data_IF_544712658821
#
_entry.id   IF_544712658821
#
_cell.length_a   1.000
_cell.length_b   1.000
_cell.length_c   1.000
_cell.angle_alpha   90.00
_cell.angle_beta   90.00
_cell.angle_gamma   90.00
#
_symmetry.space_group_name_H-M   'P 1'
#
loop_
_entity.id
_entity.type
_entity.pdbx_description
1 polymer ?
#
# COMPACT_ATOMS: atom_id res chain seq x y z
N UNK A 1 -21.83 5.75 2.84
CA UNK A 1 -21.05 5.29 3.29
C UNK A 1 -20.68 3.76 1.92
N UNK A 2 -19.24 2.70 2.37
CA UNK A 2 -19.32 1.55 1.32
C UNK A 2 -20.22 1.04 0.92
N UNK A 3 -21.52 0.16 1.96
CA UNK A 3 -22.74 -0.02 0.78
C UNK A 3 -22.98 0.76 -0.55
N UNK A 4 -23.14 1.82 0.25
CA UNK A 4 -24.11 3.07 -1.18
C UNK A 4 -22.80 2.88 -2.11
N UNK A 5 -21.61 3.20 -2.19
CA UNK A 5 -20.48 2.50 -2.96
C UNK A 5 -20.90 1.72 -3.88
N UNK A 6 -20.74 0.12 -3.35
CA UNK A 6 -20.64 -0.41 -3.80
C UNK A 6 -22.13 -1.70 -4.30
N UNK A 7 -23.36 -0.23 -4.11
CA UNK A 7 -24.84 -0.89 -4.61
C UNK A 7 -25.49 0.67 -5.22
N UNK A 8 -26.38 1.12 -4.45
CA UNK A 8 -26.48 2.64 -5.60
C UNK A 8 -26.10 3.47 -6.46
N UNK A 9 -24.81 3.89 -5.89
CA UNK A 9 -24.25 4.57 -6.91
C UNK A 9 -23.01 3.65 -7.83
N UNK A 10 -23.25 2.74 -7.89
CA UNK A 10 -23.14 1.79 -9.43
C UNK A 10 -21.32 1.03 -9.06
N UNK A 11 -21.04 1.03 -7.85
CA UNK A 11 -19.28 0.29 -7.55
C UNK A 11 -18.26 0.44 -8.41
N UNK A 12 -17.79 -0.22 -8.87
CA UNK A 12 -16.34 -0.21 -9.77
C UNK A 12 -16.92 0.74 -10.53
N UNK A 13 -17.69 -0.17 -11.34
CA UNK A 13 -18.19 0.29 -13.07
C UNK A 13 -18.21 2.46 -12.73
N UNK A 14 -18.95 2.34 -11.85
CA UNK A 14 -19.35 3.56 -11.88
C UNK A 14 -17.99 4.40 -11.32
N UNK A 15 -17.09 4.35 -10.57
CA UNK A 15 -16.00 4.59 -10.25
C UNK A 15 -14.92 4.51 -11.34
N UNK A 16 -14.79 3.75 -12.41
CA UNK A 16 -14.39 4.03 -13.31
C UNK A 16 -15.00 4.73 -14.45
N UNK A 17 -15.79 4.93 -14.40
CA UNK A 17 -16.71 5.91 -15.18
C UNK A 17 -16.11 7.26 -15.14
N UNK A 18 -16.19 7.88 -13.99
CA UNK A 18 -15.80 9.01 -13.44
C UNK A 18 -14.44 9.45 -14.27
N UNK A 19 -13.74 8.12 -13.72
CA UNK A 19 -12.09 8.16 -14.49
C UNK A 19 -12.15 8.37 -15.88
N UNK A 20 -12.75 7.73 -16.96
CA UNK A 20 -13.04 7.69 -17.85
C UNK A 20 -13.78 8.87 -18.40
N UNK A 21 -14.70 9.41 -17.90
CA UNK A 21 -15.47 10.85 -18.32
C UNK A 21 -14.10 12.06 -18.08
N UNK A 22 -13.22 11.44 -16.90
CA UNK A 22 -11.82 11.98 -17.08
C UNK A 22 -10.73 12.45 -17.96
N UNK A 23 -10.77 11.26 -19.11
CA UNK A 23 -9.68 10.78 -19.86
C UNK A 23 -8.57 10.20 -19.22
N UNK A 24 -8.92 9.26 -17.94
CA UNK A 24 -8.13 8.87 -17.39
C UNK A 24 -7.57 7.55 -17.49
N UNK A 25 -8.18 7.05 -18.41
CA UNK A 25 -7.78 5.57 -18.30
C UNK A 25 -7.77 5.25 -19.83
N UNK A 26 -7.16 4.13 -19.89
CA UNK A 26 -6.88 3.53 -21.50
C UNK A 26 -8.17 2.48 -21.71
N UNK A 27 -9.14 2.71 -22.47
CA UNK A 27 -10.47 1.94 -22.61
C UNK A 27 -10.52 1.29 -23.21
N UNK A 28 -9.34 0.65 -24.05
CA UNK A 28 -9.36 -0.18 -25.70
C UNK A 28 -8.39 -1.76 -24.56
N UNK A 29 -8.26 -1.83 -23.42
CA UNK A 29 -8.43 -2.81 -22.50
C UNK A 29 -8.93 -4.26 -22.61
N UNK A 30 -8.58 -4.96 -22.71
CA UNK A 30 -9.39 -6.66 -22.93
C UNK A 30 -9.70 -6.50 -20.74
N UNK A 31 -10.97 -6.83 -21.09
CA UNK A 31 -11.61 -7.37 -19.62
C UNK A 31 -11.90 -8.70 -19.67
N UNK A 32 -11.88 -8.93 -18.79
CA UNK A 32 -12.76 -10.55 -18.39
C UNK A 32 -14.74 -10.23 -18.50
N UNK A 33 -14.91 -9.42 -18.23
CA UNK A 33 -16.13 -9.48 -19.02
C UNK A 33 -16.58 -8.82 -20.01
N UNK A 34 -16.18 -7.94 -21.02
CA UNK A 34 -16.45 -7.65 -22.23
C UNK A 34 -15.02 -7.53 -23.22
N UNK A 35 -15.10 -7.32 -24.46
CA UNK A 35 -13.84 -7.29 -25.31
C UNK A 35 -12.96 -6.08 -24.88
N UNK A 36 -13.96 -5.01 -24.01
CA UNK A 36 -13.16 -3.94 -23.70
C UNK A 36 -13.28 -2.79 -22.97
N UNK A 37 -12.92 -2.47 -21.78
CA UNK A 37 -12.98 -1.65 -20.92
C UNK A 37 -14.58 -0.86 -21.16
N UNK A 38 -14.14 -0.40 -22.27
CA UNK A 38 -15.33 1.10 -23.14
C UNK A 38 -16.81 0.38 -22.93
N UNK A 39 -16.66 -0.97 -23.66
CA UNK A 39 -18.03 -1.55 -23.46
C UNK A 39 -18.63 -1.97 -22.32
N UNK A 40 -17.53 -2.91 -21.57
CA UNK A 40 -18.25 -3.40 -20.25
C UNK A 40 -18.57 -2.42 -19.66
N UNK A 41 -17.87 -0.46 -19.51
CA UNK A 41 -18.33 0.67 -18.60
C UNK A 41 -19.64 0.99 -19.67
N UNK A 42 -19.75 1.26 -20.56
CA UNK A 42 -21.10 1.45 -21.46
C UNK A 42 -22.35 0.82 -21.15
N UNK A 43 -22.11 -1.00 -20.53
CA UNK A 43 -23.41 -1.43 -19.99
C UNK A 43 -23.65 -1.59 -18.49
N UNK A 44 -22.12 -1.16 -17.73
CA UNK A 44 -22.43 -1.00 -16.54
C UNK A 44 -22.29 -0.40 -15.07
N UNK A 45 -21.87 1.55 -16.11
CA UNK A 45 -21.95 2.52 -15.95
C UNK A 45 -23.20 3.27 -15.28
N UNK A 46 -23.95 2.64 -14.47
CA UNK A 46 -25.12 3.70 -14.28
C UNK A 46 -25.21 4.83 -15.08
N UNK A 47 -24.44 5.59 -14.89
CA UNK A 47 -23.99 7.09 -15.01
C UNK A 47 -23.80 7.39 -16.80
N UNK A 48 -23.58 6.14 -17.43
CA UNK A 48 -23.25 6.45 -19.04
C UNK A 48 -24.73 6.37 -19.66
N UNK A 49 -25.54 7.04 -19.47
CA UNK A 49 -26.49 6.91 -20.50
C UNK A 49 -27.38 5.81 -21.04
N UNK A 50 -26.87 5.00 -21.33
CA UNK A 50 -26.67 3.18 -22.45
C UNK A 50 -26.10 2.23 -20.74
N UNK A 51 -26.29 2.43 -19.88
CA UNK A 51 -26.33 1.25 -18.77
C UNK A 51 -27.62 0.35 -18.69
N UNK A 52 -27.46 -0.73 -19.10
CA UNK A 52 -28.40 -2.12 -19.17
C UNK A 52 -29.51 -2.32 -17.99
N UNK A 53 -30.24 -2.35 -18.20
CA UNK A 53 -30.78 -2.73 -17.06
C UNK A 53 -31.05 -3.77 -15.88
N UNK A 54 -30.31 -4.81 -16.45
CA UNK A 54 -30.10 -6.00 -15.96
C UNK A 54 -28.76 -5.16 -14.54
N UNK A 55 -27.71 -4.41 -15.21
CA UNK A 55 -26.97 -3.36 -14.43
C UNK A 55 -27.44 -2.55 -13.15
N UNK A 56 -28.91 -2.06 -13.71
CA UNK A 56 -29.64 -1.04 -12.77
C UNK A 56 -30.39 -1.85 -12.07
N UNK A 57 -30.93 -2.88 -12.18
CA UNK A 57 -31.50 -3.79 -10.98
C UNK A 57 -30.50 -4.29 -9.99
N UNK A 58 -29.66 -5.02 -10.71
CA UNK A 58 -28.67 -4.95 -9.59
C UNK A 58 -27.47 -4.23 -8.64
N UNK A 59 -28.21 -3.09 -9.03
CA UNK A 59 -27.02 -1.68 -7.73
C UNK A 59 -28.46 -0.95 -7.37
N UNK A 60 -29.82 -1.64 -7.47
CA UNK A 60 -30.60 -1.33 -6.77
C UNK A 60 -30.70 -2.16 -5.53
N UNK A 61 -30.47 -3.54 -5.93
CA UNK A 61 -30.41 -4.60 -5.10
C UNK A 61 -29.64 -4.19 -3.35
N UNK A 62 -30.58 -4.46 -2.68
CA UNK A 62 -30.35 -4.36 -1.26
C UNK A 62 -28.71 -5.65 -1.04
N UNK A 63 -28.05 -5.54 -0.04
CA UNK A 63 -26.73 -6.13 -0.01
C UNK A 63 -27.19 -7.44 0.30
N UNK A 64 -26.19 -8.39 -0.48
CA UNK A 64 -26.19 -9.59 -0.74
C UNK A 64 -27.70 -10.25 -1.84
N UNK A 65 -28.49 -8.97 -2.07
CA UNK A 65 -30.33 -9.57 -2.64
C UNK A 65 -30.84 -10.33 -2.04
N UNK A 66 -30.66 -10.52 -0.55
CA UNK A 66 -31.47 -11.10 0.01
C UNK A 66 -31.72 -10.63 1.65
N UNK A 67 -31.05 -9.00 1.91
CA UNK A 67 -31.66 -8.09 2.95
C UNK A 67 -32.45 -7.45 2.78
N UNK A 68 -32.83 -7.21 3.27
CA UNK A 68 -34.03 -5.18 3.65
C UNK A 68 -33.15 -4.22 3.09
N UNK A 69 -34.00 -2.91 2.69
CA UNK A 69 -32.67 -2.17 2.37
C UNK A 69 -33.36 -1.15 3.14
N UNK A 70 -34.03 -1.67 4.56
CA UNK A 70 -34.11 -0.55 6.02
C UNK A 70 -34.57 -1.48 6.65
N UNK A 71 -34.73 -1.01 8.01
CA UNK A 71 -35.12 -2.15 9.36
C UNK A 71 -36.62 -2.11 9.20
N UNK A 72 -37.09 -3.48 9.65
CA UNK A 72 -38.36 -3.78 9.16
C UNK A 72 -39.03 -4.07 8.15
N UNK A 73 -38.63 -4.34 7.35
CA UNK A 73 -39.54 -4.07 5.75
C UNK A 73 -39.22 -4.76 4.92
N UNK A 74 -39.83 -5.44 4.21
CA UNK A 74 -39.59 -6.84 3.44
C UNK A 74 -38.81 -6.16 1.85
N UNK A 75 -38.89 -5.00 1.58
CA UNK A 75 -38.22 -4.28 0.42
C UNK A 75 -37.08 -4.34 0.76
N UNK A 76 -36.58 -5.28 -0.76
CA UNK A 76 -34.84 -5.70 -0.94
C UNK A 76 -34.31 -4.86 -2.04
N UNK A 77 -35.36 -3.99 -2.77
CA UNK A 77 -34.61 -3.14 -3.99
C UNK A 77 -35.03 -1.39 -3.58
N UNK A 78 -33.83 -1.03 -3.31
CA UNK A 78 -34.19 0.39 -3.15
C UNK A 78 -34.69 1.39 -4.30
N UNK A 79 -35.65 2.16 -4.59
CA UNK A 79 -36.52 3.27 -5.35
C UNK A 79 -35.86 3.95 -6.31
N UNK A 80 -34.79 4.16 -5.92
CA UNK A 80 -33.96 4.80 -7.25
C UNK A 80 -32.43 4.74 -7.26
N UNK A 81 -31.60 4.57 -8.03
CA UNK A 81 -29.92 4.49 -7.89
C UNK A 81 -29.49 6.21 -7.36
N UNK A 82 -28.27 5.87 -7.14
CA UNK A 82 -27.74 7.39 -6.21
C UNK A 82 -26.74 7.81 -7.73
N UNK A 83 -27.23 8.65 -8.58
CA UNK A 83 -26.45 9.52 -9.20
C UNK A 83 -25.24 10.71 -8.63
N UNK A 84 -25.99 11.32 -7.58
CA UNK A 84 -24.60 12.71 -7.74
C UNK A 84 -23.66 12.29 -7.28
N UNK A 85 -22.97 13.08 -7.96
CA UNK A 85 -21.59 13.14 -8.36
C UNK A 85 -20.81 14.47 -8.09
N UNK A 86 -21.57 15.05 -6.97
CA UNK A 86 -21.35 16.37 -5.97
C UNK A 86 -20.95 15.53 -5.01
N UNK A 87 -22.02 15.52 -4.00
CA UNK A 87 -22.50 15.05 -3.33
C UNK A 87 -21.95 14.01 -2.55
N UNK A 88 -21.98 12.67 -3.53
CA UNK A 88 -22.29 11.56 -3.07
C UNK A 88 -21.30 11.03 -2.98
N UNK A 89 -21.18 8.93 -2.33
CA UNK A 89 -19.55 8.85 -2.22
C UNK A 89 -18.30 8.60 -3.04
N UNK A 90 -19.23 8.55 -4.51
CA UNK A 90 -18.36 8.65 -5.70
C UNK A 90 -19.15 9.80 -6.80
N UNK A 91 -17.62 10.91 -6.29
CA UNK A 91 -17.52 11.99 -6.95
C UNK A 91 -17.02 11.83 -8.05
N UNK A 92 -17.42 12.93 -9.38
CA UNK A 92 -16.63 13.73 -10.41
C UNK A 92 -15.22 14.23 -9.59
N UNK A 93 -14.51 14.67 -11.22
CA UNK A 93 -13.41 14.60 -10.87
C UNK A 93 -12.92 16.68 -10.20
N UNK A 94 -14.29 16.90 -10.46
CA UNK A 94 -14.38 18.30 -10.11
C UNK A 94 -14.36 18.37 -8.12
N UNK A 95 -15.67 17.31 -8.05
CA UNK A 95 -15.70 17.35 -6.44
C UNK A 95 -15.21 16.48 -6.03
N UNK A 96 -13.81 15.97 -6.55
CA UNK A 96 -13.33 14.89 -5.71
C UNK A 96 -12.88 15.43 -4.60
N UNK A 97 -12.47 14.29 -3.16
CA UNK A 97 -11.80 14.31 -1.96
C UNK A 97 -10.57 15.00 -1.67
N UNK A 98 -9.97 14.75 -2.50
CA UNK A 98 -8.21 15.33 -2.60
C UNK A 98 -8.18 15.11 -4.47
N UNK A 99 -6.86 16.02 -5.06
CA UNK A 99 -6.36 16.10 -6.36
C UNK A 99 -5.59 14.69 -6.59
N UNK A 100 -4.78 14.32 -5.46
CA UNK A 100 -4.02 13.13 -5.94
C UNK A 100 -4.59 11.89 -5.09
N UNK A 101 -4.04 11.16 -5.56
CA UNK A 101 -4.76 9.41 -5.03
C UNK A 101 -4.22 9.17 -3.87
N UNK A 102 -4.86 8.31 -3.02
CA UNK A 102 -4.24 7.95 -2.08
C UNK A 102 -3.18 6.93 -1.60
N UNK A 103 -2.41 7.04 -2.63
CA UNK A 103 -1.05 6.47 -2.34
C UNK A 103 0.23 7.49 -3.49
N UNK A 104 1.25 7.43 -2.63
CA UNK A 104 2.39 8.27 -2.99
C UNK A 104 3.46 7.11 -3.14
N UNK A 105 4.66 7.36 -4.19
CA UNK A 105 6.03 6.65 -4.70
C UNK A 105 6.41 7.86 -3.68
N UNK A 106 7.59 7.55 -2.77
CA UNK A 106 8.27 8.37 -2.39
C UNK A 106 9.81 7.97 -2.59
N UNK A 107 10.83 9.00 -3.18
CA UNK A 107 12.32 8.24 -3.62
C UNK A 107 12.84 9.10 -2.18
N UNK A 108 14.33 9.00 -2.23
CA UNK A 108 15.76 9.23 -1.35
C UNK A 108 16.86 8.00 -1.65
N UNK A 109 17.47 8.46 -1.04
CA UNK A 109 18.68 7.60 -0.79
C UNK A 109 18.79 6.07 -0.44
N UNK A 110 17.56 5.82 0.33
CA UNK A 110 16.84 4.80 1.51
C UNK A 110 15.92 4.04 0.27
N UNK A 111 15.54 4.72 -1.15
CA UNK A 111 14.63 4.51 -2.05
C UNK A 111 14.59 5.03 -3.21
N UNK A 112 15.56 4.22 -3.91
CA UNK A 112 16.21 4.88 -5.04
C UNK A 112 15.16 4.34 -6.28
N UNK A 113 14.75 2.94 -5.67
CA UNK A 113 13.77 2.74 -6.69
C UNK A 113 12.11 2.86 -6.64
N UNK A 114 12.14 3.72 -5.76
CA UNK A 114 11.14 4.24 -4.88
C UNK A 114 10.60 3.22 -3.41
N UNK A 115 9.42 3.77 -2.75
CA UNK A 115 9.20 2.96 -1.75
C UNK A 115 6.92 3.59 -1.77
N UNK A 116 6.06 3.18 -0.84
CA UNK A 116 4.96 3.22 -1.33
C UNK A 116 4.33 3.83 0.24
N UNK A 117 3.97 5.11 0.30
CA UNK A 117 2.84 5.61 1.03
C UNK A 117 2.09 5.20 1.35
N UNK A 118 1.02 5.61 2.18
CA UNK A 118 -0.94 5.56 1.75
C UNK A 118 -0.84 7.01 2.36
N UNK A 119 -0.70 7.47 1.67
CA UNK A 119 -1.02 9.38 2.10
C UNK A 119 -2.51 9.30 2.29
N UNK A 120 -3.21 8.78 2.24
CA UNK A 120 -5.41 8.36 2.60
C UNK A 120 -5.64 8.37 3.77
N UNK A 121 -5.70 8.98 4.68
CA UNK A 121 -6.15 9.03 6.35
C UNK A 121 -5.05 8.99 7.12
N UNK A 122 -3.74 9.72 6.48
CA UNK A 122 -2.46 10.26 7.49
C UNK A 122 -3.09 11.88 7.30
N UNK A 123 -2.61 12.10 8.69
CA UNK A 123 -3.02 13.42 9.09
C UNK A 123 -2.07 14.60 8.53
N UNK A 124 -2.42 15.42 7.61
CA UNK A 124 -1.43 16.47 6.73
C UNK A 124 -0.26 16.91 7.79
N UNK A 125 -0.83 17.07 9.28
CA UNK A 125 0.70 17.80 9.91
C UNK A 125 1.76 17.13 9.67
N UNK A 126 1.34 15.72 9.16
CA UNK A 126 2.65 14.58 9.32
C UNK A 126 3.10 13.89 8.23
N UNK A 127 2.41 15.17 7.13
CA UNK A 127 3.34 14.89 6.13
C UNK A 127 4.76 15.39 6.10
N UNK A 128 5.67 15.81 6.79
CA UNK A 128 6.88 16.10 6.96
C UNK A 128 6.88 15.53 8.57
N UNK A 129 7.92 14.76 8.28
CA UNK A 129 8.71 14.02 9.83
C UNK A 129 9.89 13.57 9.46
N UNK A 130 10.83 14.41 10.85
CA UNK A 130 12.00 13.44 11.09
C UNK A 130 11.63 12.82 12.15
N UNK A 131 12.42 11.57 12.52
CA UNK A 131 12.38 11.17 13.64
C UNK A 131 13.96 10.20 13.40
N UNK A 132 14.28 9.56 14.62
CA UNK A 132 15.56 8.41 14.68
C UNK A 132 15.14 7.07 14.68
N UNK A 133 15.75 6.45 13.16
CA UNK A 133 16.03 4.59 13.10
C UNK A 133 16.30 4.12 13.96
N UNK A 134 15.16 3.32 14.51
CA UNK A 134 15.20 2.39 15.29
C UNK A 134 14.92 1.04 14.59
N UNK A 135 15.95 0.18 14.22
CA UNK A 135 16.25 -0.97 13.13
C UNK A 135 16.15 -2.22 13.57
N UNK A 136 15.35 -3.27 12.98
CA UNK A 136 15.21 -4.55 13.53
C UNK A 136 14.99 -4.88 12.17
N UNK A 137 15.42 -6.61 12.03
CA UNK A 137 15.56 -7.19 11.53
C UNK A 137 14.78 -8.22 11.11
N UNK A 138 13.28 -8.33 11.45
CA UNK A 138 12.08 -8.76 11.12
C UNK A 138 10.87 -8.47 11.82
N UNK A 139 9.21 -8.44 11.52
CA UNK A 139 8.18 -8.37 11.79
C UNK A 139 8.41 -8.79 13.57
N UNK A 140 8.77 -9.41 13.55
CA UNK A 140 8.71 -10.37 15.44
C UNK A 140 9.31 -9.63 16.00
N UNK A 141 10.73 -8.99 15.38
CA UNK A 141 11.43 -8.39 16.70
C UNK A 141 11.30 -7.06 16.51
N UNK A 142 10.30 -6.18 16.02
CA UNK A 142 9.29 -5.11 16.01
C UNK A 142 8.55 -5.09 17.03
N UNK A 143 7.57 -6.14 16.80
CA UNK A 143 6.65 -6.11 17.90
C UNK A 143 7.13 -6.82 19.13
N UNK A 144 8.25 -7.15 19.08
CA UNK A 144 8.55 -7.45 20.73
C UNK A 144 9.24 -5.98 21.21
N UNK A 145 10.21 -5.00 20.21
CA UNK A 145 10.40 -3.94 20.56
C UNK A 145 9.28 -3.15 21.08
N UNK A 146 8.13 -2.92 19.93
CA UNK A 146 7.01 -2.18 20.67
C UNK A 146 6.25 -2.23 21.75
N UNK A 147 6.23 -3.71 21.90
CA UNK A 147 5.49 -4.17 23.49
C UNK A 147 6.39 -3.95 24.23
N UNK A 148 7.67 -4.25 24.85
CA UNK A 148 8.52 -3.77 25.89
C UNK A 148 9.00 -2.45 25.58
N UNK A 149 8.50 -1.71 24.69
CA UNK A 149 8.50 -0.37 25.03
C UNK A 149 9.88 0.40 24.76
N UNK A 150 10.65 -0.10 24.26
CA UNK A 150 11.60 0.14 23.43
C UNK A 150 12.01 1.17 22.09
N UNK A 151 11.05 0.85 21.77
CA UNK A 151 10.21 2.32 20.28
C UNK A 151 10.27 3.49 21.41
N UNK A 152 9.95 4.61 20.95
CA UNK A 152 10.01 5.49 21.32
C UNK A 152 9.54 6.50 20.76
N UNK A 153 8.78 7.65 21.24
CA UNK A 153 7.86 9.17 20.73
C UNK A 153 9.12 9.57 19.61
N UNK A 154 8.88 9.54 18.69
CA UNK A 154 9.84 10.11 17.44
C UNK A 154 10.55 9.41 16.80
N UNK A 155 10.53 8.24 16.89
CA UNK A 155 11.78 6.80 16.45
C UNK A 155 10.89 6.19 15.23
N UNK A 156 11.27 6.45 13.76
CA UNK A 156 11.24 5.68 12.63
C UNK A 156 11.70 4.26 12.58
N UNK A 157 10.26 3.65 12.86
CA UNK A 157 10.90 1.74 12.79
C UNK A 157 11.05 1.69 11.52
N UNK A 158 12.57 0.73 11.68
CA UNK A 158 12.86 0.34 10.08
C UNK A 158 12.78 -1.00 10.39
N UNK A 159 12.00 -1.81 9.46
CA UNK A 159 12.02 -2.85 9.35
C UNK A 159 12.84 -3.85 7.69
N UNK A 160 14.06 -4.48 8.48
CA UNK A 160 14.44 -4.72 6.81
C UNK A 160 14.36 -6.46 6.71
N UNK A 161 14.63 -6.67 5.38
CA UNK A 161 14.86 -8.36 5.11
C UNK A 161 13.52 -8.79 5.19
N UNK A 162 12.31 -8.12 4.86
CA UNK A 162 10.68 -8.85 4.44
C UNK A 162 10.24 -8.50 3.34
N UNK A 163 11.11 -7.78 2.60
CA UNK A 163 11.03 -7.75 0.92
C UNK A 163 10.83 -9.31 -0.01
N UNK A 164 11.29 -9.20 -1.11
CA UNK A 164 10.78 -10.39 -1.96
C UNK A 164 11.69 -11.34 -2.04
N UNK A 165 13.01 -11.23 -1.72
CA UNK A 165 14.16 -11.90 -1.70
C UNK A 165 14.55 -11.80 -0.32
N UNK A 166 14.89 -11.43 1.13
CA UNK A 166 14.80 -11.28 2.16
C UNK A 166 13.74 -11.93 3.10
N UNK A 167 12.64 -11.76 2.96
CA UNK A 167 11.04 -12.17 3.51
C UNK A 167 10.22 -12.76 2.50
N UNK A 168 10.64 -14.13 1.64
CA UNK A 168 9.98 -14.13 0.76
C UNK A 168 8.24 -14.73 1.31
N UNK A 169 7.34 -14.71 0.37
CA UNK A 169 6.26 -14.22 0.44
C UNK A 169 5.43 -13.31 1.17
N UNK A 170 6.46 -12.10 1.86
CA UNK A 170 6.21 -10.97 1.68
C UNK A 170 5.02 -10.82 3.03
N UNK A 171 5.72 -11.18 4.35
CA UNK A 171 4.57 -11.10 5.49
C UNK A 171 4.15 -9.74 5.57
N UNK A 172 2.67 -9.38 5.70
CA UNK A 172 1.94 -8.14 5.60
C UNK A 172 2.59 -7.72 7.46
N UNK A 173 2.54 -6.18 7.45
CA UNK A 173 3.28 -5.97 8.87
C UNK A 173 2.00 -5.24 9.49
N UNK A 174 0.78 -6.42 9.63
CA UNK A 174 -0.07 -6.12 10.29
C UNK A 174 0.00 -5.56 11.75
N UNK A 175 0.75 -6.54 12.51
CA UNK A 175 1.19 -6.40 14.04
C UNK A 175 1.92 -5.46 14.80
N UNK A 176 3.23 -4.94 14.10
CA UNK A 176 3.76 -3.79 14.31
C UNK A 176 3.07 -2.40 14.39
N UNK A 177 2.27 -1.87 12.94
CA UNK A 177 1.05 -0.91 12.81
C UNK A 177 0.42 -0.63 13.80
N UNK A 178 -0.75 -2.13 14.23
CA UNK A 178 -1.92 -2.51 15.03
C UNK A 178 -1.02 -2.02 16.98
N UNK A 179 0.10 -2.63 17.39
CA UNK A 179 0.62 -2.29 18.47
C UNK A 179 1.15 -0.97 18.25
N UNK A 180 1.81 -0.37 17.38
CA UNK A 180 1.86 1.12 17.96
C UNK A 180 1.13 2.13 17.98
N UNK A 181 -0.25 1.70 17.38
CA UNK A 181 -1.46 2.80 17.38
C UNK A 181 -2.39 1.98 18.80
N UNK A 182 -2.47 0.64 19.46
CA UNK A 182 -2.74 0.44 20.07
C UNK A 182 -1.98 1.23 21.62
N UNK A 183 -0.42 1.27 21.68
CA UNK A 183 0.23 2.33 22.77
C UNK A 183 0.32 3.46 22.41
N UNK A 184 -0.65 3.92 21.34
CA UNK A 184 -0.51 5.57 21.33
C UNK A 184 0.62 6.75 20.46
N UNK A 185 1.34 5.79 19.78
CA UNK A 185 2.15 5.87 19.39
C UNK A 185 2.06 6.20 17.93
N UNK A 186 0.81 5.57 17.08
CA UNK A 186 0.62 5.53 15.53
C UNK A 186 0.76 7.04 15.32
N UNK A 187 0.36 8.23 15.83
CA UNK A 187 0.43 9.36 15.14
C UNK A 187 2.14 10.06 15.49
N UNK A 188 2.47 9.51 16.65
CA UNK A 188 4.06 9.83 16.83
C UNK A 188 5.02 9.17 16.29
N UNK A 189 5.14 7.81 15.87
CA UNK A 189 6.29 7.67 15.18
C UNK A 189 6.20 6.88 13.64
N UNK A 190 6.63 7.04 12.69
CA UNK A 190 6.61 6.32 11.67
C UNK A 190 6.94 4.58 11.51
N UNK A 191 6.88 4.26 10.63
CA UNK A 191 7.42 2.71 10.43
C UNK A 191 7.86 2.60 8.94
N UNK A 192 8.92 1.51 8.51
CA UNK A 192 9.10 2.10 7.40
C UNK A 192 9.53 0.26 6.97
N UNK A 193 10.06 -0.42 5.69
CA UNK A 193 10.03 -1.43 5.32
C UNK A 193 10.28 -1.97 3.96
N UNK A 194 11.30 -2.40 3.54
CA UNK A 194 11.50 -3.28 2.00
C UNK A 194 10.05 -4.35 2.09
N UNK A 195 9.45 -4.64 3.47
CA UNK A 195 8.06 -5.21 3.59
C UNK A 195 6.82 -4.79 2.89
N UNK A 196 5.74 -5.56 3.06
CA UNK A 196 4.20 -4.62 2.29
C UNK A 196 3.72 -4.51 4.05
N UNK A 197 2.41 -3.30 4.04
CA UNK A 197 1.10 -2.94 4.70
C UNK A 197 0.26 -3.48 3.72
N UNK A 198 -0.86 -3.77 4.82
CA UNK A 198 -2.77 -3.22 4.37
C UNK A 198 -2.94 -2.04 3.56
N UNK A 199 -4.17 -2.00 2.86
CA UNK A 199 -4.78 -0.54 2.76
C UNK A 199 -5.43 -0.02 4.01
N UNK A 200 -5.69 -1.21 5.29
CA UNK A 200 -6.76 -0.97 6.37
C UNK A 200 -5.34 -0.31 7.10
N UNK A 201 -4.40 0.12 6.82
CA UNK A 201 -3.06 0.27 7.74
C UNK A 201 -3.18 1.95 7.97
N UNK A 202 -3.06 2.74 9.32
CA UNK A 202 -3.19 3.78 9.49
C UNK A 202 -1.79 4.99 9.86
N UNK A 203 -1.22 5.52 9.97
CA UNK A 203 -0.20 6.27 10.37
C UNK A 203 1.20 6.09 9.71
N UNK A 204 1.83 6.90 9.72
CA UNK A 204 3.15 7.02 8.63
C UNK A 204 3.67 5.55 8.52
N UNK A 205 3.21 4.82 7.59
CA UNK A 205 3.97 3.23 6.85
C UNK A 205 4.32 3.53 5.61
N UNK A 206 5.09 2.98 5.62
CA UNK A 206 5.91 3.02 4.21
C UNK A 206 6.34 1.99 3.74
N UNK A 207 6.06 1.37 2.99
CA UNK A 207 6.31 -0.04 2.37
C UNK A 207 6.89 -0.38 1.17
N UNK A 208 7.27 -1.28 0.65
CA UNK A 208 7.72 -1.74 -0.90
C UNK A 208 9.21 -1.17 -1.05
N UNK A 209 10.02 -0.63 0.26
CA UNK A 209 11.23 0.49 -0.42
C UNK A 209 12.31 -0.85 -1.20
N UNK A 210 12.61 -0.54 -2.08
CA UNK A 210 13.39 -0.58 -3.37
C UNK A 210 14.49 -0.21 -3.72
N UNK A 211 15.67 -0.75 -3.80
CA UNK A 211 15.76 -2.26 -3.58
C UNK A 211 15.84 -1.96 -1.94
N UNK A 212 15.34 -3.80 -1.92
CA UNK A 212 15.54 -4.32 -0.83
C UNK A 212 16.39 -4.60 -0.51
N UNK A 213 16.95 -4.47 1.30
CA UNK A 213 17.96 -4.92 1.83
C UNK A 213 18.47 -6.08 1.38
N UNK A 214 18.16 -7.17 1.05
CA UNK A 214 18.66 -8.45 0.91
C UNK A 214 19.25 -8.38 -1.08
N UNK A 215 18.35 -7.50 -1.28
CA UNK A 215 19.62 -7.01 -2.69
C UNK A 215 20.44 -5.68 -3.06
N UNK A 216 21.01 -5.48 -1.99
CA UNK A 216 22.01 -4.54 -1.64
C UNK A 216 21.22 -3.27 -1.47
N UNK A 217 20.12 -2.96 -0.72
CA UNK A 217 19.27 -1.69 -1.18
C UNK A 217 19.65 -1.09 0.45
N UNK A 218 19.99 0.51 0.06
CA UNK A 218 20.40 0.92 1.21
C UNK A 218 19.63 1.48 2.50
N UNK A 219 18.45 0.63 2.53
CA UNK A 219 17.90 0.43 4.16
C UNK A 219 18.52 -0.39 4.67
N UNK A 220 18.96 -1.73 3.98
CA UNK A 220 20.04 -2.42 4.89
C UNK A 220 21.01 -1.98 5.42
N UNK A 221 21.55 -0.38 5.11
CA UNK A 221 23.01 0.27 5.77
C UNK A 221 22.32 1.24 6.95
N UNK A 222 20.77 1.42 7.20
CA UNK A 222 20.24 1.82 8.09
C UNK A 222 20.85 1.83 9.51
N UNK A 223 21.06 2.21 10.49
CA UNK A 223 21.99 2.21 12.00
C UNK A 223 20.47 2.34 12.61
N UNK A 224 20.60 1.65 13.82
CA UNK A 224 20.02 2.77 14.71
C UNK A 224 20.34 4.00 15.53
N UNK A 225 19.48 5.07 15.90
CA UNK A 225 20.34 6.48 16.06
C UNK A 225 20.21 7.53 14.79
N UNK A 226 20.48 6.93 13.50
CA UNK A 226 20.45 7.73 12.24
C UNK A 226 19.13 8.52 11.96
N UNK A 227 19.00 9.69 11.61
CA UNK A 227 18.28 10.74 11.32
C UNK A 227 17.60 10.00 10.29
N UNK A 228 16.15 9.80 10.23
CA UNK A 228 15.28 9.18 8.93
C UNK A 228 14.23 10.89 8.78
N UNK A 229 14.61 11.33 7.28
CA UNK A 229 13.58 12.17 6.78
C UNK A 229 12.05 11.68 5.86
N UNK A 230 10.92 11.52 5.96
CA UNK A 230 10.27 11.20 5.39
C UNK A 230 9.40 13.27 5.05
N UNK A 231 9.42 13.72 3.29
CA UNK A 231 8.34 14.51 3.03
C UNK A 231 7.23 13.72 2.23
N UNK A 232 6.19 13.57 2.04
CA UNK A 232 5.38 13.38 1.40
C UNK A 232 4.87 14.79 0.30
N UNK A 233 4.60 15.79 0.94
CA UNK A 233 4.90 16.41 -0.33
C UNK A 233 5.92 16.84 -1.45
N UNK A 234 7.38 16.23 -0.58
CA UNK A 234 8.07 16.68 -1.49
C UNK A 234 8.44 14.82 -2.41
N UNK A 235 7.96 13.74 -1.47
CA UNK A 235 7.95 12.82 -2.21
C UNK A 235 9.19 12.13 -1.64
N UNK A 236 9.92 12.48 -0.67
CA UNK A 236 11.15 12.32 -0.29
C UNK A 236 10.90 11.42 0.64
N UNK A 237 11.65 9.93 0.79
CA UNK A 237 12.23 9.17 1.80
C UNK A 237 13.93 9.27 2.38
N UNK A 238 14.51 9.72 2.61
CA UNK A 238 16.05 9.11 3.31
C UNK A 238 16.71 9.41 4.51
N UNK A 239 17.42 8.85 4.27
CA UNK A 239 18.45 8.73 6.03
C UNK A 239 19.08 9.95 5.50
N UNK A 240 19.99 10.79 6.72
CA UNK A 240 20.30 11.90 6.89
C UNK A 240 21.62 11.64 7.56
N UNK A 241 22.40 10.90 6.65
CA UNK A 241 23.66 10.27 6.58
C UNK A 241 24.42 10.72 4.90
N UNK A 242 26.04 10.80 5.30
CA UNK A 242 26.79 11.33 4.02
C UNK A 242 26.84 9.95 3.10
N UNK A 243 26.98 10.11 1.53
CA UNK A 243 27.04 9.57 0.74
C UNK A 243 28.32 8.36 1.10
N UNK A 244 29.42 9.15 1.61
CA UNK A 244 30.96 8.39 2.11
C UNK A 244 30.49 7.75 3.49
N UNK A 245 29.58 8.23 3.82
CA UNK A 245 29.24 7.02 5.07
C UNK A 245 27.88 5.69 4.73
N UNK A 246 27.39 6.11 3.56
CA UNK A 246 26.62 5.02 3.08
C UNK A 246 27.78 4.51 2.17
N UNK A 247 28.50 4.58 1.30
CA UNK A 247 29.34 3.66 0.90
C UNK A 247 30.55 3.02 1.56
N UNK A 248 30.84 3.58 2.88
CA UNK A 248 31.81 2.95 4.07
C UNK A 248 31.04 1.70 4.41
N UNK A 249 29.68 1.64 4.72
CA UNK A 249 28.93 0.93 5.33
C UNK A 249 28.48 -0.31 4.37
N UNK A 250 28.41 0.09 2.90
CA UNK A 250 27.97 -1.19 1.90
C UNK A 250 29.46 -1.58 1.91
N UNK A 251 30.14 -1.45 2.16
CA UNK A 251 31.79 -1.65 2.05
C UNK A 251 32.34 -2.75 3.13
N UNK A 252 31.43 -2.43 4.41
CA UNK A 252 31.26 -2.96 5.46
C UNK A 252 30.54 -4.24 5.42
N UNK A 253 29.34 -4.43 4.89
CA UNK A 253 28.38 -5.62 4.80
C UNK A 253 29.08 -6.32 3.60
N UNK A 254 29.88 -6.04 2.49
CA UNK A 254 30.45 -6.65 1.81
C UNK A 254 29.63 -7.24 0.57
N UNK A 255 29.69 -8.36 -0.03
CA UNK A 255 28.69 -8.80 -1.44
C UNK A 255 27.46 -9.05 -0.81
N UNK A 256 26.71 -8.79 -1.70
CA UNK A 256 25.36 -9.12 -1.98
C UNK A 256 25.20 -10.81 -2.46
N UNK A 257 24.27 -11.06 -1.73
CA UNK A 257 22.74 -11.16 -0.89
C UNK A 257 22.83 -10.53 0.74
N UNK A 258 22.41 -9.75 0.93
CA UNK A 258 22.70 -9.58 2.76
C UNK A 258 21.75 -10.21 3.32
N UNK A 259 21.73 -10.71 4.38
CA UNK A 259 20.74 -11.29 5.57
C UNK A 259 20.95 -10.23 6.67
N UNK A 260 19.65 -11.01 7.58
CA UNK A 260 19.53 -10.57 8.80
C UNK A 260 21.05 -11.47 9.51
N UNK A 261 20.95 -10.59 10.90
CA UNK A 261 22.41 -11.13 11.63
C UNK A 261 21.80 -11.95 12.37
N UNK A 262 20.57 -12.38 13.01
CA UNK A 262 20.16 -13.54 13.62
C UNK A 262 19.28 -14.47 12.98
N UNK A 263 19.40 -15.93 13.09
CA UNK A 263 18.40 -16.77 12.78
C UNK A 263 16.66 -15.99 12.79
N UNK A 264 15.78 -16.29 11.86
CA UNK A 264 14.51 -15.71 12.30
C UNK A 264 13.80 -17.58 12.93
N UNK A 265 12.64 -17.14 13.63
CA UNK A 265 11.76 -18.28 14.22
C UNK A 265 10.50 -19.04 13.26
N UNK A 266 11.06 -17.72 11.78
CA UNK A 266 9.83 -18.17 10.83
C UNK A 266 10.50 -19.24 10.08
N UNK A 267 9.40 -20.17 9.57
CA UNK A 267 9.37 -21.39 8.36
C UNK A 267 9.40 -21.16 7.39
N UNK A 268 11.00 -21.05 6.40
CA UNK A 268 10.35 -20.88 5.02
C UNK A 268 10.46 -21.86 4.36
N UNK A 269 8.98 -22.46 3.85
CA UNK A 269 9.06 -23.78 2.96
C UNK A 269 10.53 -23.67 1.57
N UNK A 270 10.87 -24.47 1.18
CA UNK A 270 11.65 -25.22 0.01
C UNK A 270 11.22 -24.06 -1.44
N UNK A 271 9.70 -24.32 -1.51
CA UNK A 271 9.08 -23.35 -2.63
C UNK A 271 9.62 -22.11 -3.08
N UNK A 272 9.10 -20.88 -1.60
CA UNK A 272 9.30 -19.75 -1.07
C UNK A 272 10.85 -19.57 -1.10
N UNK A 273 11.84 -20.57 -0.55
CA UNK A 273 12.99 -19.77 -0.68
C UNK A 273 13.39 -20.50 -2.73
N UNK A 274 13.13 -20.42 -3.35
CA UNK A 274 13.40 -20.81 -4.44
C UNK A 274 13.02 -19.51 -5.01
N UNK A 275 11.58 -19.05 -4.80
CA UNK A 275 10.88 -18.09 -5.31
C UNK A 275 12.14 -16.91 -5.00
N UNK A 276 12.10 -16.69 -3.71
CA UNK A 276 12.73 -15.98 -3.16
C UNK A 276 14.33 -15.85 -3.86
N UNK A 277 15.11 -16.78 -4.03
CA UNK A 277 16.41 -16.94 -4.99
C UNK A 277 16.22 -15.73 -6.36
N UNK A 278 14.99 -15.92 -7.66
CA UNK A 278 14.68 -15.81 -8.26
C UNK A 278 13.38 -14.51 -8.21
N UNK A 279 13.40 -13.75 -7.18
CA UNK A 279 12.66 -12.79 -6.93
C UNK A 279 13.14 -11.35 -7.67
N UNK A 280 12.31 -10.89 -8.37
CA UNK A 280 12.80 -9.58 -8.59
C UNK A 280 12.52 -8.99 -7.19
N UNK A 281 12.89 -7.46 -7.37
CA UNK A 281 12.77 -6.04 -6.08
C UNK A 281 11.07 -5.71 -6.05
N UNK A 282 10.65 -5.37 -5.76
CA UNK A 282 9.23 -4.83 -5.04
C UNK A 282 8.76 -3.72 -6.02
N UNK A 283 9.69 -2.71 -6.53
CA UNK A 283 9.38 -1.73 -7.91
C UNK A 283 9.45 -3.04 -9.09
N UNK A 284 9.33 -3.90 -9.10
CA UNK A 284 9.49 -5.17 -10.62
C UNK A 284 8.16 -6.07 -9.96
N UNK A 285 7.53 -5.59 -9.27
CA UNK A 285 6.28 -6.35 -8.53
C UNK A 285 6.79 -7.93 -8.05
N UNK A 286 7.78 -7.98 -8.10
CA UNK A 286 8.53 -9.41 -6.88
C UNK A 286 8.20 -10.46 -7.91
N UNK A 287 8.18 -10.44 -9.44
CA UNK A 287 7.97 -11.13 -10.43
C UNK A 287 9.43 -12.55 -10.58
N UNK A 288 9.20 -13.40 -10.47
CA UNK A 288 10.39 -14.34 -11.13
C UNK A 288 11.08 -13.98 -12.30
N UNK A 289 12.55 -13.69 -11.91
CA UNK A 289 13.35 -13.21 -12.90
C UNK A 289 14.28 -14.89 -13.61
N UNK A 290 14.04 -15.69 -14.55
CA UNK A 290 14.66 -16.76 -15.00
C UNK A 290 16.27 -16.09 -15.28
N UNK A 291 17.14 -16.72 -14.48
CA UNK A 291 18.45 -16.93 -15.21
C UNK A 291 18.47 -17.12 -16.56
N UNK A 292 19.79 -16.01 -17.45
CA UNK A 292 19.79 -16.49 -18.91
C UNK A 292 20.35 -17.51 -19.62
N UNK A 293 20.77 -18.71 -18.51
CA UNK A 293 20.83 -19.67 -18.80
C UNK A 293 19.70 -20.70 -19.31
N UNK A 294 18.45 -20.64 -18.23
CA UNK A 294 17.36 -21.01 -18.40
C UNK A 294 16.43 -21.43 -19.52
#
# INVERSE_FOLDING_TARGET
GLGDVYKRQGGIPALLGELNRAGLLQRDVHSVHAPSLEEWLAQWDIRSGSASDEAKHRYLAAPGGVRTTHAFSTANLFESLETDSENGCIRDVEHAYTKDGGLAVLYGNIAEKGAIIKSAGIDESLFHFVGRAFVVESQEEAVESILSKKVQEGDVVVITYEGPKGGPGMQEMLYPTSYLKGLGLGKKCALITDGRFSGGTSGISIGHISPEAAAGGAIGLVRTGDEIEIDVNKRLLRVNVSDEELERRREEMGATPWKPSKPRSRHVSDALKVYGMLAASADKGGVRILPDWA
#
